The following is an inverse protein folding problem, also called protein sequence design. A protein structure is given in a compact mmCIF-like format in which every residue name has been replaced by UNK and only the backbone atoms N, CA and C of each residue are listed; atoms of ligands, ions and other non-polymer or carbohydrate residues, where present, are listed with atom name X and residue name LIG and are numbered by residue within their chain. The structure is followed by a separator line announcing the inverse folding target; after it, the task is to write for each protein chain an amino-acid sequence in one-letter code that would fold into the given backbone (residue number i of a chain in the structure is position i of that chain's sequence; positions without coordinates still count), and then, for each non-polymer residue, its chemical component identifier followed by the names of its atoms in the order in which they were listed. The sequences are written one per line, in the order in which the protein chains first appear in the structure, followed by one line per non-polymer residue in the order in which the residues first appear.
data_IF_702335617119
#
_entry.id   IF_702335617119
#
_cell.length_a   1.000
_cell.length_b   1.000
_cell.length_c   1.000
_cell.angle_alpha   90.00
_cell.angle_beta   90.00
_cell.angle_gamma   90.00
#
_symmetry.space_group_name_H-M   'P 1'
#
loop_
_entity.id
_entity.type
_entity.pdbx_description
1 polymer ?
#
# COMPACT_ATOMS: atom_id res chain seq x y z
N UNK A 1 -17.72 20.39 44.21
CA UNK A 1 -18.38 19.23 43.09
C UNK A 1 -17.31 18.56 42.52
N UNK A 2 -16.78 17.36 42.70
CA UNK A 2 -15.83 16.37 42.17
C UNK A 2 -17.00 15.79 40.55
N UNK A 3 -15.92 16.16 39.60
CA UNK A 3 -16.07 16.08 38.19
C UNK A 3 -15.52 14.03 38.01
N UNK A 4 -16.81 13.86 37.94
CA UNK A 4 -16.93 12.02 37.66
C UNK A 4 -16.51 11.84 36.45
N UNK A 5 -14.94 11.50 36.19
CA UNK A 5 -14.50 11.18 34.49
C UNK A 5 -14.61 9.68 34.21
N UNK A 6 -15.49 8.55 35.07
CA UNK A 6 -15.56 7.80 35.08
C UNK A 6 -16.52 7.41 34.21
N UNK A 7 -17.73 7.87 33.84
CA UNK A 7 -19.09 8.39 33.46
C UNK A 7 -19.01 8.22 32.05
N UNK A 8 -18.35 9.05 30.83
CA UNK A 8 -18.14 9.23 29.71
C UNK A 8 -17.55 8.70 28.76
N UNK A 9 -16.64 7.43 29.54
CA UNK A 9 -16.15 6.41 28.44
C UNK A 9 -17.29 5.12 28.02
N UNK A 10 -18.49 5.45 28.40
CA UNK A 10 -19.41 3.70 28.44
C UNK A 10 -20.23 4.16 27.47
N UNK A 11 -20.22 5.67 26.25
CA UNK A 11 -21.29 6.07 25.82
C UNK A 11 -20.82 6.09 23.84
N UNK A 12 -19.65 5.31 23.70
CA UNK A 12 -19.72 5.29 22.42
C UNK A 12 -19.45 3.80 21.57
N UNK A 13 -19.76 2.78 22.51
CA UNK A 13 -20.01 1.60 22.08
C UNK A 13 -21.29 1.19 22.60
N UNK A 14 -22.17 1.00 22.00
CA UNK A 14 -23.48 -0.05 22.47
C UNK A 14 -23.30 -1.28 23.06
N UNK A 15 -23.41 -1.09 24.17
CA UNK A 15 -23.56 -2.54 24.36
C UNK A 15 -24.82 -3.72 24.73
N UNK A 16 -24.71 -3.82 23.27
CA UNK A 16 -25.75 -5.04 22.94
C UNK A 16 -25.42 -6.23 23.23
N UNK A 17 -25.73 -7.08 24.01
CA UNK A 17 -26.05 -8.58 23.95
C UNK A 17 -26.92 -9.38 22.77
N UNK A 18 -25.98 -9.24 21.39
CA UNK A 18 -25.96 -9.67 20.33
C UNK A 18 -24.40 -10.50 20.77
N UNK A 19 -24.23 -11.67 20.08
CA UNK A 19 -23.39 -13.17 20.13
C UNK A 19 -22.83 -12.10 19.10
N UNK A 20 -21.30 -11.22 19.45
CA UNK A 20 -20.81 -10.69 18.03
C UNK A 20 -19.99 -11.77 17.60
N UNK A 21 -19.81 -11.25 15.93
CA UNK A 21 -19.24 -12.01 15.08
C UNK A 21 -17.55 -11.75 15.55
N UNK A 22 -17.07 -13.24 15.71
CA UNK A 22 -15.39 -12.80 16.32
C UNK A 22 -15.21 -12.98 14.72
N UNK A 23 -13.96 -12.12 14.58
CA UNK A 23 -13.08 -12.22 13.06
C UNK A 23 -11.62 -12.06 13.52
N UNK A 24 -10.87 -13.49 12.58
CA UNK A 24 -9.58 -13.58 12.78
C UNK A 24 -9.10 -12.94 11.54
N UNK A 25 -8.07 -11.38 11.60
CA UNK A 25 -7.59 -11.21 10.70
C UNK A 25 -5.68 -11.62 10.71
N UNK A 26 -5.50 -12.31 9.61
CA UNK A 26 -4.00 -12.98 9.75
C UNK A 26 -3.43 -11.79 8.93
N UNK A 27 -2.51 -11.14 9.42
CA UNK A 27 -1.53 -10.04 9.12
C UNK A 27 -1.63 -8.70 9.55
N UNK A 28 -0.99 -8.39 10.47
CA UNK A 28 -0.82 -6.74 11.12
C UNK A 28 -0.36 -5.65 10.09
N UNK A 29 -0.31 -5.53 8.81
CA UNK A 29 -0.14 -4.73 7.76
C UNK A 29 -0.64 -3.64 7.94
N UNK A 30 -0.66 -2.36 7.19
CA UNK A 30 -1.54 -1.21 7.26
C UNK A 30 -3.19 -1.65 6.66
N UNK A 31 -2.75 -3.00 5.74
CA UNK A 31 -4.17 -3.23 5.12
C UNK A 31 -4.86 -4.07 6.03
N UNK A 32 -4.22 -4.87 7.11
CA UNK A 32 -4.96 -5.94 8.45
C UNK A 32 -5.33 -4.77 8.99
N UNK A 33 -4.79 -3.84 9.61
CA UNK A 33 -4.96 -3.28 10.74
C UNK A 33 -5.97 -2.37 10.15
N UNK A 34 -6.01 -1.94 9.17
CA UNK A 34 -7.61 -0.84 9.09
C UNK A 34 -8.59 -2.04 8.83
N UNK A 35 -8.35 -3.04 8.20
CA UNK A 35 -9.65 -4.07 8.20
C UNK A 35 -9.84 -4.34 9.53
N UNK A 36 -9.40 -4.55 10.65
CA UNK A 36 -9.64 -4.78 11.64
C UNK A 36 -10.38 -3.41 12.60
N UNK A 37 -10.17 -2.26 12.09
CA UNK A 37 -10.73 -0.74 12.54
C UNK A 37 -12.10 -0.96 11.70
N UNK A 38 -12.02 -1.24 10.51
CA UNK A 38 -13.82 -1.23 9.77
C UNK A 38 -14.58 -2.21 10.73
N UNK A 39 -13.62 -3.54 10.72
CA UNK A 39 -14.84 -4.29 11.35
C UNK A 39 -15.31 -4.23 12.90
N UNK A 40 -14.30 -3.51 13.69
CA UNK A 40 -14.46 -3.50 14.88
C UNK A 40 -15.95 -2.19 14.95
N UNK A 41 -15.72 -0.78 14.40
CA UNK A 41 -16.63 -0.16 14.13
C UNK A 41 -18.05 -0.47 13.75
N UNK A 42 -17.93 -1.68 12.87
CA UNK A 42 -19.57 -2.45 12.14
C UNK A 42 -19.62 -3.10 13.54
N UNK A 43 -19.05 -3.61 14.86
CA UNK A 43 -19.24 -4.50 15.87
C UNK A 43 -19.26 -5.16 15.70
N UNK A 44 -18.06 -6.23 15.22
CA UNK A 44 -17.51 -7.06 15.52
C UNK A 44 -16.32 -6.87 16.29
N UNK A 45 -15.87 -8.39 17.09
CA UNK A 45 -14.54 -8.75 17.70
C UNK A 45 -13.79 -9.05 17.33
N UNK A 46 -12.76 -8.94 17.63
CA UNK A 46 -11.31 -9.21 16.06
C UNK A 46 -9.92 -9.37 17.32
N UNK A 47 -9.34 -10.43 16.59
CA UNK A 47 -8.53 -11.06 16.95
C UNK A 47 -7.22 -10.45 15.44
N UNK A 48 -6.29 -10.21 16.28
CA UNK A 48 -4.82 -9.78 14.41
C UNK A 48 -3.75 -10.26 14.99
N UNK A 49 -3.29 -11.54 13.91
CA UNK A 49 -2.21 -12.58 14.16
C UNK A 49 -0.84 -12.32 13.31
N UNK A 50 -0.24 -11.98 13.74
CA UNK A 50 1.20 -10.96 13.03
C UNK A 50 2.18 -11.84 13.60
N UNK A 51 2.71 -12.40 12.50
CA UNK A 51 4.09 -13.18 12.41
C UNK A 51 5.48 -12.24 12.81
N UNK A 52 5.50 -11.27 12.59
CA UNK A 52 6.46 -10.20 13.52
C UNK A 52 6.37 -10.21 14.53
N UNK A 53 7.46 -9.21 15.50
CA UNK A 53 7.32 -8.92 16.86
C UNK A 53 6.71 -7.86 16.78
N UNK A 54 6.55 -6.60 15.89
CA UNK A 54 5.78 -5.86 16.03
C UNK A 54 4.40 -5.52 14.92
N UNK A 55 3.93 -5.11 15.05
CA UNK A 55 2.75 -4.79 13.93
C UNK A 55 3.62 -3.71 12.95
N UNK A 56 3.45 -3.91 11.24
CA UNK A 56 3.85 -2.93 10.05
C UNK A 56 5.20 -3.32 10.19
N UNK A 57 6.17 -4.03 10.72
CA UNK A 57 7.39 -3.83 10.19
C UNK A 57 7.49 -4.90 8.76
N UNK A 58 6.66 -5.35 7.61
CA UNK A 58 7.33 -6.02 6.72
C UNK A 58 6.86 -4.15 5.31
N UNK A 59 6.07 -4.64 4.38
CA UNK A 59 5.94 -3.86 3.49
C UNK A 59 5.24 -2.34 3.76
N UNK A 60 4.31 -2.62 4.42
CA UNK A 60 4.12 -0.95 5.35
C UNK A 60 5.30 -0.25 6.13
N UNK A 61 6.19 -0.86 6.37
CA UNK A 61 7.72 -0.04 7.23
C UNK A 61 7.82 0.86 6.19
N UNK A 62 8.12 0.18 5.23
CA UNK A 62 9.19 0.98 3.85
C UNK A 62 7.72 1.62 3.21
N UNK A 63 6.73 1.50 3.07
CA UNK A 63 5.37 2.64 2.02
C UNK A 63 5.60 3.39 2.08
N UNK A 64 5.25 4.31 1.04
CA UNK A 64 5.00 5.75 0.46
C UNK A 64 3.69 5.35 -0.08
N UNK A 65 2.69 5.93 -0.04
CA UNK A 65 1.78 6.43 -0.80
C UNK A 65 1.17 7.58 -1.30
N UNK A 66 0.36 8.08 -1.90
CA UNK A 66 -0.25 8.65 -2.69
C UNK A 66 -1.51 8.96 -2.66
N UNK A 67 -2.28 10.40 -2.13
CA UNK A 67 -3.68 10.31 -2.07
C UNK A 67 -4.14 11.26 -3.19
N UNK A 68 -4.84 11.31 -3.79
CA UNK A 68 -5.75 11.67 -4.89
C UNK A 68 -5.18 11.97 -6.03
N UNK A 69 -4.29 11.19 -6.48
CA UNK A 69 -3.81 10.74 -7.73
C UNK A 69 -3.62 9.42 -8.22
N UNK A 70 -4.48 8.67 -8.26
CA UNK A 70 -4.59 7.46 -8.49
C UNK A 70 -3.35 7.15 -10.28
N UNK A 71 -2.03 7.15 -10.00
CA UNK A 71 -1.39 6.99 -11.71
C UNK A 71 -1.67 5.52 -11.67
N UNK A 72 -2.13 5.30 -13.38
CA UNK A 72 -2.64 4.07 -13.67
C UNK A 72 -1.33 3.57 -13.50
N UNK A 73 -1.49 1.69 -12.47
CA UNK A 73 -0.34 1.01 -11.95
C UNK A 73 0.42 0.48 -13.23
N UNK A 74 1.43 0.89 -13.26
CA UNK A 74 3.09 0.51 -14.00
C UNK A 74 2.66 -0.82 -14.72
N UNK A 75 2.05 -1.55 -14.08
CA UNK A 75 2.19 -3.08 -14.26
C UNK A 75 1.17 -3.23 -15.53
N UNK A 76 0.09 -2.42 -15.47
CA UNK A 76 -1.32 -2.69 -16.64
C UNK A 76 -1.18 -1.05 -17.63
N UNK A 77 -0.58 -0.59 -17.83
CA UNK A 77 -0.14 0.66 -18.66
C UNK A 77 -0.35 -0.13 -20.50
N UNK A 78 -1.19 0.67 -20.95
CA UNK A 78 -1.36 0.53 -22.48
C UNK A 78 0.03 0.64 -23.40
N UNK A 79 0.88 -0.29 -23.60
CA UNK A 79 1.76 -0.12 -24.35
C UNK A 79 2.08 -0.99 -25.57
N UNK A 80 1.82 -0.64 -26.87
CA UNK A 80 2.26 -1.14 -27.82
C UNK A 80 3.47 -1.67 -28.29
N UNK A 81 3.87 -3.10 -29.28
CA UNK A 81 4.93 -3.79 -28.99
C UNK A 81 6.04 -2.58 -29.02
N UNK A 82 6.42 -1.36 -30.15
CA UNK A 82 7.44 -0.29 -29.93
C UNK A 82 7.70 0.06 -28.81
N UNK A 83 6.49 0.62 -28.10
CA UNK A 83 6.60 1.47 -26.87
C UNK A 83 7.07 0.32 -25.73
N UNK A 84 6.78 -0.80 -25.50
CA UNK A 84 7.69 -1.74 -24.69
C UNK A 84 8.94 -1.91 -24.98
N UNK A 85 9.49 -1.99 -26.39
CA UNK A 85 10.78 -2.03 -26.61
C UNK A 85 11.12 -0.89 -26.60
N UNK A 86 10.94 0.65 -26.79
CA UNK A 86 11.49 1.35 -26.89
C UNK A 86 11.77 1.88 -24.76
N UNK A 87 10.87 1.20 -23.98
CA UNK A 87 10.45 1.69 -22.38
C UNK A 87 11.65 0.83 -21.67
N UNK A 88 11.67 -0.28 -22.29
CA UNK A 88 12.98 -1.57 -22.22
C UNK A 88 14.43 -0.94 -22.01
N UNK A 89 14.41 -0.64 -23.23
CA UNK A 89 15.54 0.35 -24.17
C UNK A 89 16.07 1.63 -23.43
N UNK A 90 15.20 2.67 -22.99
CA UNK A 90 15.35 3.59 -22.64
C UNK A 90 15.06 3.55 -20.86
N UNK A 91 15.11 3.13 -20.50
CA UNK A 91 15.03 2.52 -18.84
C UNK A 91 14.04 3.24 -18.02
N UNK A 92 12.88 4.27 -19.05
CA UNK A 92 12.18 4.74 -18.64
C UNK A 92 10.57 3.91 -17.66
N UNK A 93 10.80 3.13 -17.73
CA UNK A 93 9.42 1.79 -16.85
C UNK A 93 9.33 1.87 -15.79
N UNK A 94 8.51 2.53 -15.12
CA UNK A 94 8.64 2.69 -13.29
C UNK A 94 8.26 0.75 -12.89
N UNK A 95 7.47 0.10 -13.98
CA UNK A 95 8.05 -1.37 -13.35
C UNK A 95 9.55 -2.12 -14.30
N UNK A 96 10.48 -2.76 -13.63
CA UNK A 96 11.43 -3.39 -14.27
C UNK A 96 10.93 -5.23 -13.81
N UNK A 97 11.16 -5.30 -15.41
CA UNK A 97 11.37 -6.96 -15.31
C UNK A 97 12.95 -7.83 -15.00
N UNK A 98 13.07 -8.28 -13.83
CA UNK A 98 13.91 -8.92 -13.31
C UNK A 98 14.42 -9.62 -14.30
N UNK A 99 16.02 -10.59 -14.39
CA UNK A 99 16.42 -11.17 -15.07
C UNK A 99 15.75 -12.76 -14.73
N UNK A 100 15.32 -13.49 -15.47
CA UNK A 100 14.27 -14.96 -15.28
C UNK A 100 12.90 -14.18 -14.52
N UNK A 101 12.53 -13.49 -14.80
CA UNK A 101 11.24 -12.89 -14.34
C UNK A 101 10.17 -13.79 -15.00
N UNK A 102 10.05 -14.23 -16.23
CA UNK A 102 9.29 -14.57 -16.97
C UNK A 102 8.93 -15.74 -16.88
N UNK A 103 10.37 -16.33 -16.27
CA UNK A 103 10.66 -17.98 -16.01
C UNK A 103 9.99 -18.17 -15.02
N UNK A 104 10.08 -17.47 -14.05
CA UNK A 104 9.72 -17.34 -12.65
C UNK A 104 8.13 -17.34 -12.55
N UNK A 105 7.46 -16.20 -13.20
CA UNK A 105 6.29 -15.94 -13.17
C UNK A 105 5.48 -16.01 -14.30
N UNK A 106 5.20 -16.96 -15.48
CA UNK A 106 4.68 -16.79 -16.54
C UNK A 106 3.05 -16.43 -16.90
N UNK A 107 2.65 -17.79 -15.93
CA UNK A 107 1.26 -17.22 -16.22
C UNK A 107 0.83 -15.46 -15.19
N UNK A 108 1.41 -15.23 -14.99
CA UNK A 108 1.36 -13.86 -13.85
C UNK A 108 1.61 -13.10 -15.60
N UNK A 109 2.64 -12.92 -15.80
CA UNK A 109 2.90 -12.39 -17.32
C UNK A 109 2.24 -11.83 -18.54
N UNK A 110 1.67 -13.54 -18.45
CA UNK A 110 0.37 -13.85 -19.31
C UNK A 110 -0.94 -13.07 -19.20
N UNK A 111 -0.95 -13.47 -17.97
CA UNK A 111 -2.37 -12.77 -17.64
C UNK A 111 -2.34 -11.16 -17.77
N UNK A 112 -1.46 -10.09 -17.11
CA UNK A 112 -1.29 -9.31 -16.44
C UNK A 112 -0.97 -8.55 -18.83
N UNK A 113 -0.68 -9.20 -20.04
CA UNK A 113 -0.71 -8.83 -20.85
C UNK A 113 -2.35 -9.15 -21.48
N UNK A 114 -3.28 -9.12 -21.13
CA UNK A 114 -4.28 -10.17 -21.20
C UNK A 114 -5.23 -8.20 -20.93
N UNK A 115 -4.92 -8.10 -19.40
CA UNK A 115 -4.79 -7.07 -18.78
C UNK A 115 -4.82 -5.21 -19.68
N UNK A 116 -3.70 -5.55 -20.55
CA UNK A 116 -3.54 -4.64 -21.05
C UNK A 116 -4.53 -4.58 -22.31
N UNK A 117 -5.17 -4.72 -22.51
CA UNK A 117 -6.10 -4.42 -23.85
C UNK A 117 -6.70 -3.22 -23.57
N UNK A 118 -6.99 -1.95 -24.37
CA UNK A 118 -7.31 -0.52 -24.12
C UNK A 118 -8.59 -0.57 -23.50
N UNK A 119 -9.49 -1.58 -23.58
CA UNK A 119 -11.04 -1.35 -22.64
C UNK A 119 -11.04 -1.95 -21.08
N UNK A 120 -9.64 -2.62 -21.07
CA UNK A 120 -9.67 -3.64 -19.62
C UNK A 120 -9.03 -2.23 -19.08
N UNK A 121 -7.65 -1.83 -19.96
CA UNK A 121 -7.18 -0.76 -19.40
C UNK A 121 -8.09 0.66 -18.71
N UNK A 122 -8.98 1.08 -19.78
CA UNK A 122 -9.75 2.44 -19.37
C UNK A 122 -11.13 1.95 -17.76
N UNK A 123 -11.64 0.71 -18.27
CA UNK A 123 -12.31 0.38 -16.99
C UNK A 123 -11.47 -0.31 -15.75
N UNK A 124 -10.50 -0.34 -15.69
CA UNK A 124 -9.19 -0.83 -14.70
C UNK A 124 -8.85 1.13 -14.02
N UNK A 125 -8.60 1.61 -14.69
CA UNK A 125 -8.26 2.89 -14.62
C UNK A 125 -9.39 4.01 -13.77
N UNK A 126 -10.50 4.19 -14.23
CA UNK A 126 -11.54 4.14 -13.90
C UNK A 126 -11.90 3.62 -12.56
N UNK A 127 -12.43 2.57 -12.03
CA UNK A 127 -11.83 1.74 -10.92
C UNK A 127 -11.16 2.02 -10.10
N UNK A 128 -9.66 2.43 -10.20
CA UNK A 128 -8.79 2.86 -9.26
C UNK A 128 -9.27 4.02 -9.00
N UNK A 129 -9.69 4.82 -9.69
CA UNK A 129 -9.85 6.46 -9.69
C UNK A 129 -11.14 6.45 -8.39
N UNK A 130 -12.17 5.74 -8.70
CA UNK A 130 -13.18 5.81 -7.99
C UNK A 130 -12.80 5.25 -6.57
N UNK A 131 -12.07 3.88 -6.41
CA UNK A 131 -11.54 3.39 -5.40
C UNK A 131 -10.54 4.06 -4.52
N UNK A 132 -9.85 5.03 -5.14
CA UNK A 132 -8.91 5.90 -4.75
C UNK A 132 -9.48 7.41 -3.65
N UNK A 133 -10.84 7.87 -4.48
CA UNK A 133 -11.32 8.92 -4.31
C UNK A 133 -12.09 8.58 -3.07
N UNK A 134 -12.74 7.38 -2.71
CA UNK A 134 -13.03 6.53 -1.70
C UNK A 134 -12.90 6.26 -0.71
N UNK A 135 -10.99 5.83 -1.12
CA UNK A 135 -10.42 5.49 0.14
C UNK A 135 -9.73 6.84 1.09
N UNK A 136 -9.76 7.60 -0.07
CA UNK A 136 -8.75 9.00 0.35
C UNK A 136 -9.59 9.74 1.77
N UNK A 137 -11.26 10.56 0.96
CA UNK A 137 -12.49 10.34 1.71
C UNK A 137 -12.45 9.61 3.00
N UNK A 138 -12.09 8.58 3.31
CA UNK A 138 -12.52 7.71 4.29
C UNK A 138 -11.20 7.94 5.72
N UNK A 139 -10.26 7.47 4.49
CA UNK A 139 -8.94 8.16 5.47
C UNK A 139 -8.84 9.18 6.15
N UNK A 140 -9.48 9.90 5.70
CA UNK A 140 -9.30 11.52 6.17
C UNK A 140 -10.13 11.74 7.25
N UNK A 141 -11.17 11.68 6.86
CA UNK A 141 -12.59 11.40 7.70
C UNK A 141 -12.27 10.61 8.94
N UNK A 142 -11.60 9.28 9.05
CA UNK A 142 -11.15 8.50 10.07
C UNK A 142 -9.71 9.32 11.15
N UNK A 143 -8.86 9.98 10.10
CA UNK A 143 -7.80 10.80 10.84
C UNK A 143 -8.59 11.93 11.42
N UNK A 144 -9.90 12.36 10.74
CA UNK A 144 -10.68 13.54 11.74
C UNK A 144 -11.18 12.91 12.64
N UNK A 145 -11.94 11.89 12.73
CA UNK A 145 -12.88 11.17 14.11
C UNK A 145 -11.70 10.87 15.11
N UNK A 146 -10.84 10.50 14.61
CA UNK A 146 -9.60 9.87 15.82
C UNK A 146 -8.10 10.17 15.88
N UNK A 147 -8.84 11.89 15.64
CA UNK A 147 -7.39 12.74 15.86
C UNK A 147 -6.05 12.23 15.01
N UNK A 148 -5.89 11.27 14.35
CA UNK A 148 -4.63 10.71 13.73
C UNK A 148 -4.21 11.87 12.58
N UNK A 149 -2.38 11.81 13.05
CA UNK A 149 -2.14 12.84 12.02
C UNK A 149 -1.13 11.72 10.61
N UNK A 150 -2.11 12.68 9.48
CA UNK A 150 -1.08 11.54 8.09
C UNK A 150 0.36 12.15 7.47
N UNK A 151 0.44 12.91 8.39
CA UNK A 151 1.74 13.73 7.29
C UNK A 151 1.59 14.07 6.44
N UNK A 152 0.71 14.78 5.90
CA UNK A 152 1.09 14.78 4.38
C UNK A 152 1.88 15.65 4.03
N UNK A 153 2.45 15.32 2.32
CA UNK A 153 3.26 16.54 1.59
C UNK A 153 2.28 17.88 1.05
N UNK A 154 3.20 18.79 1.06
CA UNK A 154 2.34 20.05 0.80
C UNK A 154 1.69 19.87 -0.91
N UNK A 155 2.13 18.81 -1.35
CA UNK A 155 1.55 18.12 -2.72
C UNK A 155 2.57 17.60 -3.24
N UNK A 156 2.89 17.45 -5.21
CA UNK A 156 3.82 16.34 -5.49
C UNK A 156 4.91 17.93 -6.66
N UNK A 157 5.98 17.92 -6.65
CA UNK A 157 6.72 18.81 -8.17
C UNK A 157 6.90 16.93 -8.58
N UNK A 158 6.49 17.17 -9.99
CA UNK A 158 6.89 16.33 -11.15
C UNK A 158 8.25 16.80 -11.74
N UNK A 159 9.10 15.89 -11.90
CA UNK A 159 10.25 16.51 -12.87
C UNK A 159 10.39 15.86 -14.28
N UNK A 160 10.53 16.43 -15.61
CA UNK A 160 10.72 15.45 -16.57
C UNK A 160 11.63 16.52 -17.22
N UNK A 161 11.99 15.42 -18.50
CA UNK A 161 13.16 15.66 -18.83
C UNK A 161 13.14 16.50 -20.40
N UNK A 162 11.61 16.68 -20.64
CA UNK A 162 11.43 17.32 -21.76
C UNK A 162 10.00 18.24 -21.18
N UNK A 163 9.89 19.35 -21.89
CA UNK A 163 8.63 20.45 -21.59
C UNK A 163 7.48 19.66 -22.06
N UNK A 164 6.75 19.05 -21.02
CA UNK A 164 5.50 18.63 -21.14
C UNK A 164 4.18 19.81 -21.59
N UNK A 165 3.06 18.88 -21.83
CA UNK A 165 2.22 20.31 -22.48
C UNK A 165 1.73 20.83 -21.20
N UNK A 166 1.94 20.82 -19.95
CA UNK A 166 2.03 21.56 -18.89
C UNK A 166 2.93 22.73 -18.84
N UNK A 167 2.73 23.95 -18.72
CA UNK A 167 3.57 25.23 -18.75
C UNK A 167 5.05 24.53 -17.67
N UNK A 168 5.39 24.41 -18.22
CA UNK A 168 6.92 23.98 -17.66
C UNK A 168 7.57 25.26 -16.26
N UNK A 169 7.48 25.01 -15.03
CA UNK A 169 7.65 25.66 -14.84
C UNK A 169 9.42 25.77 -14.24
N UNK A 170 9.85 26.70 -14.24
CA UNK A 170 11.40 27.01 -13.67
C UNK A 170 11.96 26.51 -12.60
N UNK A 171 12.95 26.72 -12.68
CA UNK A 171 13.93 26.47 -11.18
C UNK A 171 13.93 27.07 -10.19
N UNK A 172 13.26 28.38 -10.58
CA UNK A 172 13.26 29.67 -9.53
C UNK A 172 11.71 29.44 -8.62
N UNK A 173 10.61 29.01 -9.84
CA UNK A 173 9.47 28.85 -9.84
C UNK A 173 9.14 27.86 -8.28
N UNK A 174 10.15 26.75 -8.99
CA UNK A 174 9.87 25.63 -8.37
C UNK A 174 10.85 25.67 -7.03
N UNK A 175 11.78 27.09 -6.55
CA UNK A 175 12.65 26.99 -5.53
C UNK A 175 11.89 28.05 -4.57
N UNK A 176 11.10 28.72 -5.17
CA UNK A 176 10.32 29.81 -4.49
C UNK A 176 9.08 29.07 -3.59
N UNK A 177 8.65 28.24 -3.89
CA UNK A 177 8.07 26.88 -3.10
C UNK A 177 8.46 25.81 -2.38
N UNK A 178 9.56 25.48 -3.00
CA UNK A 178 10.48 23.81 -2.46
C UNK A 178 11.96 24.83 -2.33
N UNK A 179 12.14 25.45 -1.60
CA UNK A 179 13.55 25.68 -1.16
C UNK A 179 15.23 24.75 -1.39
N UNK A 180 14.56 23.45 -0.72
CA UNK A 180 15.33 22.33 -0.93
C UNK A 180 15.61 22.04 -2.21
N UNK A 181 15.23 22.35 -3.51
CA UNK A 181 15.40 21.94 -4.73
C UNK A 181 16.53 22.92 -5.20
N UNK A 182 17.16 24.09 -4.52
CA UNK A 182 17.86 25.27 -4.96
C UNK A 182 18.96 25.09 -5.87
N UNK A 183 19.56 23.77 -6.12
CA UNK A 183 20.70 23.25 -6.86
C UNK A 183 19.67 21.97 -7.82
N UNK A 184 18.91 22.22 -7.98
CA UNK A 184 18.68 21.00 -8.77
C UNK A 184 18.78 21.26 -10.28
N UNK A 185 19.57 21.79 -10.68
CA UNK A 185 19.89 22.58 -12.07
C UNK A 185 19.30 21.51 -13.24
N UNK A 186 20.30 20.48 -13.44
CA UNK A 186 20.01 19.48 -14.39
C UNK A 186 19.17 18.37 -14.56
N UNK A 187 17.90 18.98 -14.33
CA UNK A 187 16.81 18.24 -14.26
C UNK A 187 15.56 17.96 -15.06
N UNK A 188 15.95 18.82 -15.62
CA UNK A 188 15.10 19.55 -17.15
C UNK A 188 13.54 20.50 -16.58
N UNK A 189 12.40 20.34 -17.07
CA UNK A 189 11.38 21.03 -16.04
C UNK A 189 10.85 20.68 -14.74
N UNK A 190 9.49 21.33 -15.05
CA UNK A 190 8.84 21.01 -13.32
C UNK A 190 7.42 21.14 -13.50
N UNK A 191 6.71 20.64 -13.20
CA UNK A 191 5.01 20.99 -12.55
C UNK A 191 4.67 20.26 -11.76
N UNK A 192 3.84 21.24 -11.81
CA UNK A 192 3.52 20.61 -10.21
C UNK A 192 1.63 20.01 -10.17
N UNK A 193 1.79 19.07 -9.09
CA UNK A 193 0.20 18.39 -9.23
C UNK A 193 -0.23 18.43 -7.44
N UNK A 194 -1.43 18.52 -6.99
CA UNK A 194 -1.89 18.58 -5.84
C UNK A 194 -2.01 17.19 -5.71
N UNK A 195 -1.60 15.81 -5.91
CA UNK A 195 -1.37 15.06 -5.33
C UNK A 195 -0.39 14.49 -4.07
N UNK A 196 -0.68 14.95 -2.92
CA UNK A 196 0.18 14.51 -1.79
C UNK A 196 0.31 13.10 -1.23
N UNK A 197 1.57 13.21 -0.69
CA UNK A 197 2.01 11.76 0.02
C UNK A 197 1.46 11.88 1.49
N UNK A 198 1.81 10.92 2.30
CA UNK A 198 1.72 11.09 3.55
C UNK A 198 2.36 9.46 4.25
N UNK A 199 2.02 9.76 5.87
CA UNK A 199 3.29 8.67 5.98
C UNK A 199 2.85 7.69 6.83
N UNK A 200 2.86 6.18 5.98
CA UNK A 200 1.61 5.19 6.44
C UNK A 200 2.64 4.12 7.75
N UNK A 201 3.90 4.68 7.99
CA UNK A 201 4.26 4.44 9.30
C UNK A 201 3.66 4.82 10.33
N UNK A 202 3.07 6.35 10.14
CA UNK A 202 3.18 6.92 11.32
C UNK A 202 2.18 6.96 11.58
N UNK A 203 0.87 6.82 10.55
CA UNK A 203 -0.79 6.46 10.80
C UNK A 203 -0.66 5.12 11.38
N UNK A 204 -0.05 4.06 10.75
CA UNK A 204 -0.07 2.92 11.50
C UNK A 204 -0.10 2.82 13.02
N UNK A 205 1.46 3.56 13.28
CA UNK A 205 1.72 3.61 14.52
C UNK A 205 0.34 3.84 15.32
N UNK A 206 -0.28 4.89 15.05
CA UNK A 206 -1.52 5.70 15.81
C UNK A 206 -2.92 4.49 15.55
N UNK A 207 -2.90 3.65 14.40
CA UNK A 207 -4.13 2.88 14.26
C UNK A 207 -3.57 1.79 15.13
N UNK A 208 -2.53 1.06 15.15
CA UNK A 208 -2.29 0.16 16.32
C UNK A 208 -2.71 0.60 17.73
N UNK A 209 -2.45 1.37 18.20
CA UNK A 209 -2.65 2.28 19.41
C UNK A 209 -4.07 2.36 19.70
N UNK A 210 -4.56 3.04 18.80
CA UNK A 210 -6.21 2.83 18.71
C UNK A 210 -7.01 1.71 19.08
N UNK A 211 -6.78 1.07 17.97
CA UNK A 211 -6.99 -0.52 17.88
C UNK A 211 -6.74 -1.57 19.57
N UNK A 212 -5.48 -1.22 20.08
CA UNK A 212 -5.16 -1.84 21.25
C UNK A 212 -6.09 -0.96 22.20
N UNK A 213 -6.57 -0.19 22.18
CA UNK A 213 -7.05 0.80 23.32
C UNK A 213 -8.71 0.51 23.19
N UNK A 214 -9.57 0.29 21.62
CA UNK A 214 -10.50 -0.10 21.51
C UNK A 214 -10.77 -1.77 22.08
N UNK A 215 -10.07 -2.56 22.72
CA UNK A 215 -9.82 -4.10 22.86
C UNK A 215 -9.30 -4.72 21.58
N UNK A 216 -8.77 -4.57 20.73
CA UNK A 216 -8.76 -5.27 19.56
C UNK A 216 -7.25 -6.37 20.08
N UNK A 217 -6.87 -7.75 19.99
CA UNK A 217 -6.00 -8.23 20.60
C UNK A 217 -4.97 -8.81 19.09
N UNK A 218 -4.01 -7.97 19.25
CA UNK A 218 -2.81 -7.99 18.35
C UNK A 218 -1.65 -8.77 18.93
N UNK A 219 -1.72 -10.19 18.23
CA UNK A 219 -0.85 -11.24 19.07
C UNK A 219 0.35 -11.46 17.90
N UNK A 220 1.04 -10.82 18.37
CA UNK A 220 2.57 -10.66 17.83
C UNK A 220 3.37 -11.74 17.82
N UNK A 221 4.32 -12.06 17.29
CA UNK A 221 5.66 -13.17 17.08
C UNK A 221 4.57 -14.66 16.53
N UNK A 222 3.74 -14.50 16.04
CA UNK A 222 2.22 -15.55 16.22
C UNK A 222 2.60 -15.62 14.80
N UNK A 223 3.33 -16.52 14.04
CA UNK A 223 2.92 -17.20 12.36
C UNK A 223 1.71 -18.29 12.59
N UNK A 224 1.14 -18.03 11.18
CA UNK A 224 -0.20 -18.46 10.63
C UNK A 224 0.49 -19.49 9.93
N UNK A 225 0.15 -20.69 10.39
CA UNK A 225 0.65 -21.96 9.63
C UNK A 225 -0.17 -22.46 8.43
N UNK A 226 -1.66 -22.16 8.12
CA UNK A 226 -2.61 -22.57 7.64
C UNK A 226 -4.20 -22.03 7.73
N UNK A 227 -4.99 -22.87 7.25
CA UNK A 227 -6.28 -22.18 7.93
C UNK A 227 -6.97 -23.69 8.79
N UNK A 228 -7.83 -23.59 9.69
CA UNK A 228 -8.51 -24.51 10.76
C UNK A 228 -9.81 -24.26 9.58
N UNK A 229 -10.42 -25.97 9.29
CA UNK A 229 -11.91 -25.91 8.67
C UNK A 229 -12.48 -26.59 9.44
N UNK A 230 -13.51 -26.72 9.63
CA UNK A 230 -14.89 -27.37 10.19
C UNK A 230 -16.08 -27.72 9.06
N UNK A 231 -16.55 -28.69 8.48
CA UNK A 231 -18.05 -29.24 7.63
C UNK A 231 -17.43 -28.06 6.57
N UNK A 232 -16.50 -28.26 6.00
CA UNK A 232 -16.01 -27.37 4.94
C UNK A 232 -16.16 -25.96 5.21
N UNK A 233 -16.21 -25.35 6.14
CA UNK A 233 -16.11 -23.85 6.45
C UNK A 233 -15.26 -23.54 7.01
N UNK A 234 -14.44 -22.90 6.77
CA UNK A 234 -13.48 -21.57 7.80
C UNK A 234 -13.89 -21.46 8.64
N UNK A 235 -12.82 -21.80 10.12
CA UNK A 235 -13.36 -21.71 11.20
C UNK A 235 -12.38 -21.43 12.30
N UNK A 236 -11.28 -20.56 11.35
CA UNK A 236 -9.82 -20.15 12.49
C UNK A 236 -8.34 -20.40 12.03
N UNK A 237 -7.40 -19.98 12.07
CA UNK A 237 -6.21 -19.94 11.69
C UNK A 237 -5.71 -20.77 12.61
N UNK A 238 -4.83 -21.82 12.21
CA UNK A 238 -3.44 -22.30 12.28
C UNK A 238 -2.44 -21.61 13.04
N UNK A 239 -2.05 -21.91 14.45
CA UNK A 239 -0.48 -21.25 14.48
C UNK A 239 -0.08 -22.20 15.80
N UNK A 240 0.75 -21.55 16.22
CA UNK A 240 1.26 -22.36 17.56
C UNK A 240 0.58 -22.52 18.61
N UNK A 241 -0.57 -21.65 18.97
CA UNK A 241 -2.01 -21.26 19.65
C UNK A 241 -2.73 -21.25 18.55
N UNK A 242 -4.00 -22.07 17.95
CA UNK A 242 -5.06 -21.87 16.95
C UNK A 242 -5.50 -20.70 17.86
N UNK A 243 -6.09 -19.82 16.79
CA UNK A 243 -7.38 -18.86 17.09
C UNK A 243 -8.41 -19.42 16.35
N UNK A 244 -9.70 -19.70 16.81
CA UNK A 244 -10.57 -19.85 16.45
C UNK A 244 -11.79 -18.56 15.98
N UNK A 245 -12.52 -18.47 14.98
CA UNK A 245 -13.42 -17.19 14.77
C UNK A 245 -14.63 -17.98 13.68
N UNK A 246 -15.24 -16.62 14.11
CA UNK A 246 -16.68 -17.08 12.65
C UNK A 246 -16.24 -16.60 11.58
N UNK A 247 -15.14 -15.97 11.11
CA UNK A 247 -14.57 -15.61 9.94
C UNK A 247 -13.10 -15.35 9.97
N UNK A 248 -12.15 -15.64 8.88
CA UNK A 248 -11.18 -15.31 8.76
C UNK A 248 -10.70 -14.56 7.97
N UNK A 249 -10.20 -13.31 8.18
CA UNK A 249 -9.44 -12.41 6.95
C UNK A 249 -8.40 -12.77 6.82
N UNK A 250 -7.51 -12.87 5.49
CA UNK A 250 -6.27 -13.00 4.81
C UNK A 250 -5.72 -11.84 4.36
N UNK A 251 -4.97 -11.16 4.98
CA UNK A 251 -4.08 -9.60 5.16
C UNK A 251 -2.54 -9.60 4.88
N UNK A 252 -1.64 -10.76 4.92
CA UNK A 252 -0.74 -11.32 5.38
C UNK A 252 0.41 -10.78 3.83
N UNK A 253 0.00 -9.65 2.98
CA UNK A 253 1.16 -9.61 2.21
C UNK A 253 1.44 -10.80 0.82
N UNK A 254 2.97 -10.88 1.14
CA UNK A 254 3.47 -11.92 0.52
C UNK A 254 2.59 -13.69 1.34
N UNK A 255 3.17 -13.35 2.56
CA UNK A 255 3.19 -14.70 3.30
C UNK A 255 0.88 -15.31 3.07
N UNK A 256 0.41 -14.33 2.18
CA UNK A 256 -0.75 -15.11 1.87
C UNK A 256 -0.50 -16.27 0.98
N UNK A 257 0.97 -16.39 -0.20
CA UNK A 257 0.64 -17.69 -0.83
C UNK A 257 1.16 -18.61 0.33
N UNK A 258 1.45 -19.00 1.50
CA UNK A 258 1.97 -19.30 2.41
C UNK A 258 0.86 -20.41 2.38
N UNK A 259 0.20 -19.49 2.97
CA UNK A 259 -1.31 -20.46 3.82
C UNK A 259 -2.32 -20.62 2.96
N UNK A 260 -2.70 -19.87 1.62
CA UNK A 260 -4.10 -19.95 0.88
C UNK A 260 -3.49 -21.18 0.13
N UNK A 261 -4.54 -22.02 -0.23
CA UNK A 261 -4.90 -22.81 -1.19
C UNK A 261 -5.44 -21.88 -2.53
N UNK A 262 -4.53 -22.72 -3.70
CA UNK A 262 -4.89 -21.56 -4.93
C UNK A 262 -6.48 -21.47 -5.20
N UNK A 263 -7.40 -22.67 -5.09
CA UNK A 263 -9.02 -22.19 -5.61
C UNK A 263 -9.45 -21.39 -4.22
N UNK A 264 -9.12 -21.14 -2.89
CA UNK A 264 -9.57 -20.20 -2.51
C UNK A 264 -9.39 -18.64 -3.23
N UNK A 265 -8.87 -17.97 -4.09
CA UNK A 265 -8.76 -16.97 -4.56
C UNK A 265 -8.80 -17.35 -6.70
N UNK A 266 -9.05 -18.66 -6.64
CA UNK A 266 -9.23 -18.81 -8.26
C UNK A 266 -8.54 -19.27 -9.19
N UNK A 267 -7.12 -19.56 -8.48
CA UNK A 267 -6.03 -19.89 -9.52
C UNK A 267 -5.52 -18.19 -10.45
N UNK A 268 -5.89 -17.25 -9.25
CA UNK A 268 -5.52 -15.85 -10.30
C UNK A 268 -4.03 -15.97 -9.98
N UNK A 269 -3.19 -15.56 -11.09
CA UNK A 269 -2.16 -15.65 -10.95
C UNK A 269 -1.37 -14.42 -10.11
N UNK A 270 -0.33 -14.47 -9.00
CA UNK A 270 -0.52 -13.28 -8.34
C UNK A 270 1.10 -12.91 -8.23
N UNK A 271 1.72 -12.23 -8.69
CA UNK A 271 3.18 -12.62 -8.59
C UNK A 271 3.86 -11.16 -7.10
N UNK A 272 5.46 -11.18 -6.68
CA UNK A 272 5.83 -10.28 -5.74
C UNK A 272 6.05 -9.24 -6.31
N UNK A 273 6.15 -8.32 -6.19
CA UNK A 273 6.79 -7.11 -7.00
C UNK A 273 7.77 -6.22 -5.71
N UNK A 274 8.47 -5.88 -5.82
CA UNK A 274 9.69 -5.50 -5.30
C UNK A 274 10.57 -3.76 -5.06
N UNK A 275 10.48 -3.11 -4.62
CA UNK A 275 10.86 -1.88 -4.45
C UNK A 275 11.44 -1.39 -3.51
N UNK A 276 13.28 -0.76 -3.81
CA UNK A 276 14.47 -0.32 -3.05
C UNK A 276 13.81 1.12 -2.54
N UNK A 277 14.35 1.20 -1.47
CA UNK A 277 13.94 2.19 -0.37
C UNK A 277 15.48 3.09 -0.03
N UNK A 278 15.53 4.74 0.19
CA UNK A 278 16.86 5.00 0.91
C UNK A 278 15.86 5.89 1.73
N UNK A 279 16.28 5.50 3.02
CA UNK A 279 16.36 6.80 3.92
C UNK A 279 16.99 7.46 4.44
N UNK A 280 17.26 8.45 4.50
CA UNK A 280 18.00 9.98 4.94
C UNK A 280 17.62 10.67 5.90
N UNK A 281 18.34 10.88 7.15
CA UNK A 281 17.70 11.80 8.10
C UNK A 281 17.72 13.06 8.03
N UNK A 282 17.04 14.05 8.10
CA UNK A 282 17.22 15.50 7.69
C UNK A 282 18.37 16.06 8.31
N UNK A 283 18.91 16.72 8.41
CA UNK A 283 20.13 17.12 9.16
C UNK A 283 19.93 19.21 9.02
N UNK A 284 19.84 19.72 10.20
CA UNK A 284 20.29 21.25 10.38
C UNK A 284 18.66 21.55 10.16
N UNK A 285 18.30 23.16 10.55
CA UNK A 285 17.11 23.74 10.58
C UNK A 285 16.68 24.46 9.43
N UNK A 286 17.78 24.14 8.09
CA UNK A 286 17.87 24.51 6.76
C UNK A 286 16.52 24.02 5.68
N UNK A 287 16.70 23.35 5.87
CA UNK A 287 15.91 22.19 4.76
C UNK A 287 15.00 21.52 5.52
N UNK A 288 14.04 21.84 5.60
CA UNK A 288 12.00 20.91 5.75
C UNK A 288 11.90 21.02 3.94
N UNK A 289 11.96 19.48 3.57
CA UNK A 289 11.07 19.43 2.36
C UNK A 289 9.60 19.23 2.63
N UNK A 290 8.90 19.99 1.50
CA UNK A 290 7.65 20.18 2.13
C UNK A 290 6.76 19.71 1.06
N UNK A 291 7.49 19.25 -0.37
CA UNK A 291 6.51 18.63 -1.38
C UNK A 291 7.16 16.79 -1.52
N UNK A 292 6.40 16.30 -1.65
CA UNK A 292 6.96 15.41 -2.84
C UNK A 292 7.81 15.46 -4.18
N UNK A 293 8.90 14.94 -4.45
CA UNK A 293 9.59 14.78 -5.83
C UNK A 293 9.51 13.85 -6.97
N UNK A 294 8.60 14.22 -7.67
CA UNK A 294 8.63 12.49 -8.46
C UNK A 294 9.47 12.41 -9.71
N UNK A 295 10.25 11.58 -10.32
CA UNK A 295 11.09 11.28 -11.58
C UNK A 295 10.20 11.25 -13.17
N UNK A 296 10.60 11.33 -14.10
CA UNK A 296 9.78 10.13 -14.87
C UNK A 296 9.80 8.95 -14.86
N UNK A 297 11.18 8.60 -14.33
CA UNK A 297 11.16 7.29 -14.39
C UNK A 297 10.46 6.44 -13.16
N UNK A 298 9.59 6.99 -12.52
CA UNK A 298 8.71 6.20 -11.41
C UNK A 298 9.45 6.50 -9.98
N UNK A 299 10.88 6.93 -10.18
CA UNK A 299 10.95 7.23 -8.51
C UNK A 299 10.49 8.42 -7.61
N UNK A 300 10.54 8.91 -6.54
CA UNK A 300 9.78 9.41 -5.65
C UNK A 300 10.26 9.56 -4.32
N UNK A 301 10.87 10.91 -4.11
CA UNK A 301 11.44 11.44 -2.63
C UNK A 301 9.94 11.75 -2.09
N UNK A 302 9.91 11.07 -0.74
CA UNK A 302 8.70 11.74 0.15
C UNK A 302 9.60 12.75 1.47
N UNK A 303 8.91 13.48 2.05
CA UNK A 303 9.43 14.23 3.30
C UNK A 303 8.56 13.51 3.91
N UNK A 304 9.32 13.10 5.06
CA UNK A 304 9.20 12.27 6.07
C UNK A 304 9.68 12.95 7.31
N UNK A 305 9.33 14.01 8.02
CA UNK A 305 8.92 14.44 9.33
C UNK A 305 10.56 14.83 9.81
N UNK A 306 11.36 13.56 10.25
CA UNK A 306 12.34 13.70 10.83
C UNK A 306 13.59 13.06 9.55
N UNK A 307 12.95 12.58 8.34
CA UNK A 307 13.83 12.23 7.21
C UNK A 307 13.36 12.32 5.63
N UNK A 308 13.95 12.04 4.61
CA UNK A 308 13.55 11.75 3.51
C UNK A 308 13.72 10.41 3.02
N UNK A 309 12.78 10.14 2.50
CA UNK A 309 12.34 8.46 1.77
C UNK A 309 12.38 8.66 0.09
N UNK A 310 13.22 8.26 -0.14
CA UNK A 310 13.53 7.91 -1.48
C UNK A 310 13.50 6.39 -2.20
N UNK A 311 12.29 5.82 -2.60
CA UNK A 311 11.93 5.05 -3.37
C UNK A 311 12.12 5.02 -5.01
N UNK A 312 12.52 3.86 -4.85
CA UNK A 312 12.97 3.29 -6.44
C UNK A 312 11.75 2.56 -7.58
N UNK A 313 12.35 2.37 -8.35
CA UNK A 313 11.52 1.46 -9.05
C UNK A 313 10.94 0.45 -8.70
N UNK A 314 9.51 -0.28 -9.40
CA UNK A 314 9.20 -1.67 -8.80
C UNK A 314 9.91 -2.41 -9.93
N UNK A 315 10.24 -3.68 -9.04
CA UNK A 315 10.54 -5.29 -9.67
C UNK A 315 10.15 -5.78 -10.13
N UNK A 316 9.91 -6.59 -11.10
CA UNK A 316 9.33 -7.96 -10.67
C UNK A 316 9.53 -9.45 -10.95
N UNK A 317 9.54 -9.95 -10.36
CA UNK A 317 10.31 -11.09 -10.63
C UNK A 317 12.11 -11.17 -9.61
N UNK A 318 11.96 -9.61 -9.22
CA UNK A 318 13.37 -9.75 -7.69
C UNK A 318 12.99 -10.58 -6.76
N UNK A 319 14.48 -11.08 -6.40
CA UNK A 319 14.34 -11.78 -4.90
C UNK A 319 13.72 -10.84 -3.85
N UNK A 320 13.50 -11.24 -2.75
CA UNK A 320 13.14 -10.20 -1.60
C UNK A 320 14.62 -9.88 -1.00
N UNK A 321 15.43 -9.93 -1.52
CA UNK A 321 16.74 -9.89 -0.88
C UNK A 321 17.61 -9.19 -2.37
N UNK A 322 16.84 -8.50 -3.47
CA UNK A 322 17.92 -8.43 -5.04
C UNK A 322 19.45 -7.26 -4.07
N UNK A 323 19.99 -8.11 -4.75
CA UNK A 323 21.31 -6.77 -4.65
C UNK A 323 21.23 -5.77 -5.61
N UNK A 324 20.57 -4.75 -4.96
CA UNK A 324 20.23 -3.67 -5.89
C UNK A 324 21.22 -2.55 -5.54
N UNK A 325 22.42 -3.00 -5.57
CA UNK A 325 23.17 -2.27 -6.15
C UNK A 325 23.23 -1.16 -6.65
N UNK A 326 22.83 -1.38 -8.07
CA UNK A 326 22.69 -0.31 -9.14
C UNK A 326 21.29 0.51 -8.65
N UNK A 327 19.91 0.28 -8.01
CA UNK A 327 19.18 1.17 -7.96
C UNK A 327 19.51 1.87 -6.75
N UNK A 328 20.32 1.22 -5.77
CA UNK A 328 20.63 2.10 -4.59
C UNK A 328 21.46 3.29 -5.02
N UNK A 329 22.63 2.76 -6.08
CA UNK A 329 23.12 3.87 -6.58
C UNK A 329 22.30 5.16 -6.78
N UNK A 330 21.63 4.74 -7.52
CA UNK A 330 20.51 5.69 -8.16
C UNK A 330 19.96 6.37 -7.19
N UNK A 331 19.27 5.73 -6.64
CA UNK A 331 18.29 6.45 -5.18
C UNK A 331 19.16 7.44 -4.81
N UNK A 332 20.69 6.95 -4.42
CA UNK A 332 21.63 8.12 -3.75
C UNK A 332 21.75 9.23 -4.71
N UNK A 333 22.32 8.92 -5.87
CA UNK A 333 22.42 9.98 -6.93
C UNK A 333 21.26 11.02 -7.40
N UNK A 334 20.05 10.33 -7.03
CA UNK A 334 18.89 11.36 -7.23
C UNK A 334 18.77 12.14 -5.92
N UNK A 335 19.29 11.50 -4.87
CA UNK A 335 18.72 12.02 -3.85
C UNK A 335 19.85 13.31 -3.63
N UNK A 336 21.42 13.08 -4.09
CA UNK A 336 22.43 14.50 -3.72
C UNK A 336 22.20 15.17 -4.62
N UNK A 337 21.72 14.75 -6.23
CA UNK A 337 21.43 15.87 -7.33
C UNK A 337 19.88 16.92 -6.98
N UNK A 338 19.03 16.40 -6.14
CA UNK A 338 18.03 17.13 -6.09
C UNK A 338 18.22 17.48 -4.83
N UNK A 339 19.03 17.23 -3.60
CA UNK A 339 18.91 17.81 -2.18
C UNK A 339 20.29 17.59 -1.76
N UNK A 340 21.74 18.30 -2.25
CA UNK A 340 22.85 18.04 -2.08
C UNK A 340 23.32 18.67 -0.38
N UNK A 341 22.11 19.64 -0.27
CA UNK A 341 22.55 20.24 1.27
C UNK A 341 21.42 19.96 2.15
N UNK A 342 20.70 18.90 1.54
CA UNK A 342 19.81 18.63 2.80
C UNK A 342 19.54 17.94 3.83
N UNK A 343 20.58 16.96 3.89
CA UNK A 343 20.98 15.85 4.48
C UNK A 343 22.47 15.66 4.25
N UNK A 344 22.70 14.83 5.20
CA UNK A 344 23.37 14.01 5.40
C UNK A 344 23.92 12.22 4.53
N UNK A 345 24.08 12.61 3.04
CA UNK A 345 23.57 10.90 2.83
C UNK A 345 24.91 10.09 3.01
N UNK A 346 25.73 10.41 3.85
CA UNK A 346 26.32 9.32 4.06
C UNK A 346 25.69 8.16 5.34
N UNK A 347 24.77 8.85 5.87
CA UNK A 347 24.12 7.92 6.76
C UNK A 347 22.90 7.66 6.13
N UNK A 348 22.80 7.50 4.98
CA UNK A 348 21.81 6.64 3.92
C UNK A 348 21.22 4.92 4.81
N UNK A 349 20.22 4.77 4.85
CA UNK A 349 19.76 3.16 5.24
C UNK A 349 19.04 3.27 4.01
N UNK A 350 19.52 1.98 3.31
CA UNK A 350 18.60 0.90 2.53
C UNK A 350 17.91 -0.10 2.67
N UNK A 351 16.92 0.37 2.40
CA UNK A 351 15.56 -0.97 2.70
C UNK A 351 15.03 -1.41 1.52
N UNK A 352 14.23 -2.57 1.24
CA UNK A 352 13.42 -2.86 0.48
C UNK A 352 12.10 -3.68 1.30
N UNK A 353 11.40 -3.64 0.16
CA UNK A 353 9.85 -4.17 0.80
C UNK A 353 9.42 -4.80 -0.56
N UNK A 354 8.43 -5.81 -0.34
CA UNK A 354 8.03 -6.81 -1.39
C UNK A 354 6.65 -6.74 -0.85
N UNK A 355 5.72 -6.16 -1.84
CA UNK A 355 4.51 -6.71 -2.12
C UNK A 355 3.61 -7.48 -3.13
N UNK A 356 2.65 -7.93 -2.80
CA UNK A 356 1.95 -8.94 -3.78
C UNK A 356 1.03 -8.35 -4.54
N UNK A 357 1.13 -8.14 -5.79
CA UNK A 357 0.22 -8.09 -7.37
C UNK A 357 -0.30 -8.90 -7.66
N UNK A 358 -1.55 -8.53 -8.52
CA UNK A 358 -2.30 -8.86 -8.98
C UNK A 358 -1.93 -8.81 -10.81
N UNK A 359 -2.56 -9.46 -11.56
CA UNK A 359 -2.55 -8.75 -12.96
C UNK A 359 -2.65 -7.56 -13.44
N UNK A 360 -3.69 -6.81 -12.83
CA UNK A 360 -4.06 -5.72 -13.21
C UNK A 360 -4.30 -4.50 -12.59
N UNK A 361 -3.01 -5.14 -11.61
CA UNK A 361 -2.85 -3.96 -10.35
C UNK A 361 -3.60 -3.49 -9.07
N UNK A 362 -5.23 -4.08 -9.33
CA UNK A 362 -6.04 -3.74 -8.34
C UNK A 362 -5.84 -5.10 -7.21
N UNK A 363 -6.52 -4.55 -6.48
CA UNK A 363 -6.90 -5.66 -4.59
C UNK A 363 -7.63 -6.38 -5.18
N UNK A 364 -7.29 -7.77 -4.37
CA UNK A 364 -8.48 -8.97 -4.33
C UNK A 364 -8.72 -8.98 -3.28
N UNK A 365 -10.08 -8.44 -3.02
CA UNK A 365 -10.61 -8.01 -2.13
C UNK A 365 -12.06 -8.77 -1.93
N UNK A 366 -12.72 -9.05 -0.89
CA UNK A 366 -14.40 -9.84 -0.17
C UNK A 366 -13.93 -11.53 0.02
N UNK A 367 -15.03 -11.87 -0.29
CA UNK A 367 -15.27 -13.17 -0.39
C UNK A 367 -14.02 -14.59 -0.99
N UNK A 368 -13.76 -14.97 -0.05
CA UNK A 368 -12.81 -16.22 -1.01
C UNK A 368 -14.13 -16.84 -1.47
N UNK A 369 -13.46 -18.34 -2.35
CA UNK A 369 -13.64 -19.22 -2.84
C UNK A 369 -14.34 -20.72 -1.83
N UNK A 370 -13.78 -19.92 -0.42
CA UNK A 370 -14.31 -20.95 0.17
C UNK A 370 -14.79 -20.22 1.75
N UNK A 371 -16.12 -21.16 2.13
CA UNK A 371 -16.91 -19.90 3.10
C UNK A 371 -16.52 -20.36 4.46
N UNK A 372 -16.24 -18.68 4.73
CA UNK A 372 -16.01 -18.31 6.06
C UNK A 372 -14.31 -17.93 6.16
N UNK A 373 -13.82 -17.52 4.72
CA UNK A 373 -13.02 -17.07 4.41
C UNK A 373 -13.01 -15.89 3.77
N UNK A 374 -12.06 -14.77 3.98
CA UNK A 374 -12.33 -13.60 3.04
C UNK A 374 -10.84 -13.02 2.44
N UNK A 375 -10.64 -12.53 1.67
CA UNK A 375 -8.91 -11.72 1.37
C UNK A 375 -9.31 -10.38 1.30
N UNK A 376 -7.93 -10.06 1.85
CA UNK A 376 -7.52 -8.30 1.32
C UNK A 376 -6.03 -8.77 0.75
N UNK A 377 -5.79 -9.04 -0.33
CA UNK A 377 -4.50 -9.40 -0.82
C UNK A 377 -4.02 -9.04 -1.83
N UNK A 378 -2.97 -9.16 -2.80
CA UNK A 378 -2.52 -8.18 -4.11
C UNK A 378 -2.83 -7.13 -4.07
N UNK A 379 -2.72 -5.99 -2.70
CA UNK A 379 -3.25 -4.66 -3.04
C UNK A 379 -1.55 -3.77 -3.89
N UNK A 380 -0.97 -4.43 -4.52
CA UNK A 380 -0.12 -4.18 -5.28
C UNK A 380 0.85 -3.00 -5.01
N UNK A 381 1.06 -2.39 -5.97
CA UNK A 381 1.74 -0.64 -5.94
C UNK A 381 0.98 0.11 -4.95
N UNK A 382 -0.38 -0.08 -4.86
CA UNK A 382 -1.38 1.29 -4.70
C UNK A 382 -1.79 0.65 -3.30
N UNK A 383 -1.60 -0.50 -2.63
CA UNK A 383 -2.34 -0.85 -1.50
C UNK A 383 -2.41 -0.20 -0.08
N UNK A 384 -1.55 0.51 0.33
CA UNK A 384 -1.48 1.68 0.77
C UNK A 384 -2.69 3.21 0.67
N UNK A 385 -3.01 3.45 -0.63
CA UNK A 385 -3.76 4.35 -1.29
C UNK A 385 -5.16 3.78 -1.15
N UNK A 386 -5.55 2.33 -1.33
CA UNK A 386 -6.89 1.96 -1.32
C UNK A 386 -6.98 1.28 -0.17
N UNK A 387 -6.52 1.42 1.19
CA UNK A 387 -6.47 0.80 2.44
C UNK A 387 -7.77 1.11 2.80
N UNK A 388 -8.11 2.00 3.29
CA UNK A 388 -9.53 1.81 3.81
C UNK A 388 -10.45 1.87 2.85
N UNK A 389 -10.53 1.73 1.80
CA UNK A 389 -11.79 1.56 0.96
C UNK A 389 -11.96 -0.23 0.89
N UNK A 390 -10.46 -0.75 1.11
CA UNK A 390 -10.36 -2.01 0.67
C UNK A 390 -10.91 -2.84 2.07
N UNK A 391 -10.45 -2.39 3.17
CA UNK A 391 -11.00 -2.65 4.56
C UNK A 391 -12.71 -2.71 4.45
N UNK A 392 -13.18 -1.55 4.25
CA UNK A 392 -14.58 -1.64 4.48
C UNK A 392 -15.62 -2.52 3.12
N UNK A 393 -15.14 -2.97 2.16
CA UNK A 393 -15.04 -4.01 1.10
C UNK A 393 -15.37 -6.02 2.32
N UNK A 394 -14.01 -5.73 2.54
CA UNK A 394 -13.55 -6.79 3.14
C UNK A 394 -14.68 -7.14 4.52
N UNK A 395 -14.98 -6.10 5.59
CA UNK A 395 -15.30 -6.12 6.84
C UNK A 395 -17.06 -6.38 6.06
N UNK A 396 -17.36 -5.17 5.25
CA UNK A 396 -18.93 -5.51 4.53
C UNK A 396 -19.06 -6.98 4.23
N UNK A 397 -17.95 -7.76 3.78
CA UNK A 397 -18.47 -9.08 3.11
C UNK A 397 -17.86 -9.85 4.34
N UNK A 398 -17.37 -9.81 5.60
CA UNK A 398 -17.44 -10.56 6.40
C UNK A 398 -18.57 -10.91 7.46
N UNK A 399 -19.61 -9.42 7.20
CA UNK A 399 -20.60 -9.21 8.15
C UNK A 399 -21.98 -9.47 6.95
N UNK A 400 -21.53 -9.88 5.72
CA UNK A 400 -22.52 -10.15 5.11
C UNK A 400 -23.55 -8.96 4.58
N UNK A 401 -22.83 -7.93 4.58
CA UNK A 401 -23.30 -6.56 3.87
C UNK A 401 -23.02 -6.31 1.82
N UNK A 402 -23.68 -5.52 1.52
CA UNK A 402 -22.99 -5.66 0.11
C UNK A 402 -22.57 -3.97 -0.18
N UNK A 403 -21.83 -4.37 -0.59
CA UNK A 403 -20.36 -2.97 -1.00
C UNK A 403 -20.44 -2.55 -2.53
N UNK A 404 -20.37 -1.89 -2.90
CA UNK A 404 -20.20 -1.46 -4.69
C UNK A 404 -18.61 -1.76 -5.03
N UNK A 405 -17.72 -1.68 -4.36
CA UNK A 405 -16.85 -3.05 -5.29
C UNK A 405 -16.63 -3.86 -5.27
N UNK A 406 -17.59 -4.88 -4.22
CA UNK A 406 -16.83 -6.20 -4.14
C UNK A 406 -17.43 -6.88 -5.46
N UNK A 407 -17.91 -7.06 -6.00
CA UNK A 407 -17.91 -7.43 -7.85
C UNK A 407 -16.40 -7.37 -8.28
N UNK A 408 -16.24 -5.88 -7.72
CA UNK A 408 -15.41 -5.72 -8.84
C UNK A 408 -14.09 -5.59 -8.27
N UNK A 409 -13.49 -5.48 -7.30
CA UNK A 409 -12.31 -6.24 -6.63
C UNK A 409 -12.52 -7.60 -6.37
N UNK A 410 -13.60 -8.19 -6.03
CA UNK A 410 -13.57 -10.11 -6.42
C UNK A 410 -12.46 -10.71 -7.17
N UNK A 411 -11.73 -12.01 -7.07
CA UNK A 411 -11.20 -12.70 -7.36
C UNK A 411 -11.65 -13.24 -8.90
N UNK A 412 -13.31 -13.55 -8.96
CA UNK A 412 -13.88 -13.83 -10.13
C UNK A 412 -13.47 -12.88 -11.27
N UNK A 413 -13.27 -11.62 -10.86
CA UNK A 413 -13.11 -10.66 -12.22
C UNK A 413 -11.94 -10.81 -13.23
N UNK A 414 -11.06 -12.24 -12.91
CA UNK A 414 -9.79 -12.64 -13.69
C UNK A 414 -10.49 -14.17 -14.68
N UNK A 415 -12.00 -14.57 -14.46
CA UNK A 415 -12.66 -15.11 -15.20
C UNK A 415 -13.03 -16.56 -14.76
N UNK A 416 -13.36 -16.30 -13.37
CA UNK A 416 -13.46 -17.70 -12.13
C UNK A 416 -15.24 -17.72 -12.57
#
# INVERSE_FOLDING_TARGET
MPTDWATMTDSFFPKKKYQYMHAAVVGAGLTGLQTALSLVRKGADVTVIEAQRAPCQGASYCAGAVLGDPAPAPIARPAGRLARLKALASNTSELVYGSGAAVRHPSFISAMTACREPARCEARDALAAELSEASTSMLRAEAQEHGFILQESAGTIIVSPEAGEASPATLEDVTAIEPSLYAATDVGSFSFSRATTWSVSYYAKQLREHLAEAGVKILCSRKATGLISDNGRICGVAADEPVRADAVVVACGTGALEILPEHAYGGVPLAPVTRSVLNVSLSGDACVMRHAVRTPEGRIALPLDTFVRIMGRWHLGAQEHCPVDKEYKALWEMGVKLFPAATDWSQGRYLSHTVLSSPDGLPVAGASGMPGLHLSIAGGIHGADFCTAVADVVSDGVLGRENPFSERLSWRRFGG
#
